data_IF_580300940911
#
_entry.id   IF_580300940911
#
_cell.length_a   1.000
_cell.length_b   1.000
_cell.length_c   1.000
_cell.angle_alpha   90.00
_cell.angle_beta   90.00
_cell.angle_gamma   90.00
#
_symmetry.space_group_name_H-M   'P 1'
#
loop_
_entity.id
_entity.type
_entity.pdbx_description
1 polymer ?
#
# COMPACT_ATOMS: atom_id res chain seq x y z
N UNK A 1 2.57 -7.03 -9.92
CA UNK A 1 2.61 -6.63 -8.85
C UNK A 1 3.96 -5.86 -8.10
N UNK A 2 3.92 -5.08 -7.37
CA UNK A 2 4.85 -4.53 -6.38
C UNK A 2 5.64 -5.47 -5.82
N UNK A 3 6.79 -6.31 -6.00
CA UNK A 3 7.32 -7.38 -5.29
C UNK A 3 7.85 -6.68 -3.40
N UNK A 4 7.75 -7.82 -2.79
CA UNK A 4 7.55 -9.21 -2.98
C UNK A 4 5.88 -9.17 -2.64
N UNK A 5 5.14 -8.22 -1.93
CA UNK A 5 4.16 -8.83 -0.86
C UNK A 5 3.00 -8.49 -1.85
N UNK A 6 2.67 -7.47 -2.95
CA UNK A 6 1.63 -7.61 -3.63
C UNK A 6 1.37 -9.08 -4.78
N UNK A 7 2.21 -9.78 -4.48
CA UNK A 7 2.42 -11.35 -5.75
C UNK A 7 0.68 -11.91 -5.56
N UNK A 8 0.50 -12.51 -4.52
CA UNK A 8 -0.46 -13.01 -4.40
C UNK A 8 -1.50 -12.62 -4.75
N UNK A 9 -1.78 -11.33 -4.73
CA UNK A 9 -2.87 -10.47 -4.52
C UNK A 9 -3.09 -9.89 -5.87
N UNK A 10 -1.61 -10.07 -7.07
CA UNK A 10 -2.06 -9.39 -8.10
C UNK A 10 -2.30 -10.77 -9.06
N UNK A 11 -2.27 -11.87 -8.32
CA UNK A 11 -2.35 -12.95 -9.30
C UNK A 11 -4.12 -13.43 -8.89
N UNK A 12 -4.18 -13.58 -8.10
CA UNK A 12 -5.58 -13.52 -7.78
C UNK A 12 -6.41 -12.95 -8.25
N UNK A 13 -5.99 -11.49 -8.43
CA UNK A 13 -7.09 -10.58 -9.24
C UNK A 13 -6.68 -10.65 -10.99
N UNK A 14 -5.49 -10.91 -11.35
CA UNK A 14 -5.46 -11.56 -12.71
C UNK A 14 -6.18 -12.28 -12.65
N UNK A 15 -6.59 -13.73 -12.26
CA UNK A 15 -7.40 -14.87 -12.62
C UNK A 15 -8.89 -14.43 -12.51
N UNK A 16 -9.19 -13.48 -11.64
CA UNK A 16 -10.50 -12.83 -11.28
C UNK A 16 -10.88 -12.22 -12.66
N UNK A 17 -10.11 -10.94 -12.99
CA UNK A 17 -10.29 -10.28 -14.39
C UNK A 17 -10.00 -11.05 -15.40
N UNK A 18 -9.57 -12.16 -15.73
CA UNK A 18 -9.24 -12.57 -17.24
C UNK A 18 -7.66 -11.93 -17.82
N UNK A 19 -6.93 -11.29 -16.85
CA UNK A 19 -6.22 -10.60 -17.78
C UNK A 19 -4.95 -11.60 -17.26
N UNK A 20 -3.33 -11.46 -17.94
CA UNK A 20 -2.21 -11.46 -17.83
C UNK A 20 -1.42 -11.29 -16.39
N UNK A 21 -1.14 -12.07 -15.82
CA UNK A 21 -0.38 -12.10 -14.42
C UNK A 21 1.35 -11.72 -15.31
N UNK A 22 1.53 -10.34 -14.80
CA UNK A 22 3.18 -10.71 -15.44
C UNK A 22 3.97 -9.60 -13.89
N UNK A 23 5.17 -10.21 -14.24
CA UNK A 23 5.85 -9.71 -13.02
C UNK A 23 7.18 -9.01 -13.80
N UNK A 24 6.51 -7.29 -13.96
CA UNK A 24 7.14 -5.65 -14.62
C UNK A 24 8.29 -5.38 -13.43
N UNK A 25 8.54 -5.63 -12.50
CA UNK A 25 9.28 -5.06 -11.27
C UNK A 25 10.17 -6.20 -11.12
N UNK A 26 11.51 -6.01 -10.92
CA UNK A 26 12.22 -6.82 -10.30
C UNK A 26 13.06 -6.24 -8.63
N UNK A 27 12.92 -6.97 -7.98
CA UNK A 27 13.69 -6.43 -6.41
C UNK A 27 14.96 -7.07 -6.95
N UNK A 28 16.20 -6.00 -6.90
CA UNK A 28 17.60 -6.00 -6.26
C UNK A 28 17.59 -6.54 -5.37
N UNK A 29 18.26 -7.66 -4.64
CA UNK A 29 18.41 -8.32 -3.55
C UNK A 29 19.71 -8.24 -3.21
N UNK A 30 20.97 -7.56 -3.92
CA UNK A 30 22.08 -7.19 -3.52
C UNK A 30 22.32 -5.53 -2.49
N UNK A 31 20.93 -5.05 -2.14
CA UNK A 31 21.10 -3.20 -2.01
C UNK A 31 19.71 -4.15 -0.81
N UNK A 32 20.85 -4.25 0.71
CA UNK A 32 20.12 -4.23 2.20
C UNK A 32 18.99 -3.48 2.46
N UNK A 33 18.51 -3.60 3.22
CA UNK A 33 17.25 -2.77 3.35
C UNK A 33 18.20 -1.59 4.26
N UNK A 34 18.26 -0.38 3.46
CA UNK A 34 18.83 0.81 4.27
C UNK A 34 18.18 1.62 5.56
N UNK A 35 18.26 0.96 6.80
CA UNK A 35 17.63 1.24 8.07
C UNK A 35 17.87 2.86 7.54
N UNK A 36 16.34 3.45 8.77
CA UNK A 36 16.82 4.53 8.72
C UNK A 36 17.68 5.73 8.33
N UNK A 37 17.88 6.60 7.59
CA UNK A 37 18.90 7.15 7.31
C UNK A 37 17.74 8.93 7.80
N UNK A 38 18.49 9.79 8.39
CA UNK A 38 17.77 10.86 8.77
C UNK A 38 17.89 12.05 7.53
N UNK A 39 17.00 12.25 6.53
CA UNK A 39 16.94 12.92 5.49
C UNK A 39 16.31 12.78 4.26
N UNK A 40 15.15 13.26 3.24
CA UNK A 40 14.24 13.27 2.42
C UNK A 40 14.71 12.75 0.98
N UNK A 41 16.44 13.44 1.02
CA UNK A 41 16.98 13.21 -0.38
C UNK A 41 17.48 12.36 -0.83
N UNK A 42 17.99 11.40 0.41
CA UNK A 42 18.46 9.98 0.36
C UNK A 42 17.18 9.06 0.24
N UNK A 43 16.20 9.42 0.78
CA UNK A 43 14.47 8.22 0.17
C UNK A 43 14.72 8.38 -0.69
N UNK A 44 14.68 9.59 -1.99
CA UNK A 44 14.20 9.18 -3.20
C UNK A 44 14.91 8.30 -4.06
N UNK A 45 16.39 7.99 -3.92
CA UNK A 45 17.02 7.16 -4.58
C UNK A 45 17.01 5.65 -3.95
N UNK A 46 16.64 5.67 -2.65
CA UNK A 46 16.56 4.20 -1.92
C UNK A 46 15.39 3.01 -2.76
N UNK A 47 14.36 4.10 -3.53
CA UNK A 47 13.47 2.84 -4.22
C UNK A 47 13.91 2.93 -5.94
N UNK A 48 14.51 3.43 -6.57
CA UNK A 48 15.30 3.35 -7.74
C UNK A 48 16.44 1.98 -7.31
N UNK A 49 17.02 2.17 -6.17
CA UNK A 49 18.01 1.88 -6.05
C UNK A 49 17.76 0.14 -6.05
N UNK A 50 16.40 0.03 -5.29
CA UNK A 50 15.93 -1.74 -5.01
C UNK A 50 14.95 -2.30 -5.80
N UNK A 51 14.14 -1.86 -7.02
CA UNK A 51 13.65 -2.12 -7.45
C UNK A 51 14.24 -1.93 -9.12
N UNK A 52 14.15 -2.70 -10.07
CA UNK A 52 14.05 -2.51 -11.45
C UNK A 52 13.05 -2.54 -12.13
N UNK A 53 12.83 -2.36 -13.65
CA UNK A 53 12.09 -2.62 -14.38
C UNK A 53 12.14 -3.28 -15.71
N UNK A 54 10.98 -4.20 -16.09
CA UNK A 54 11.68 -5.11 -17.13
C UNK A 54 10.38 -4.48 -18.18
N UNK A 55 11.41 -3.66 -19.31
CA UNK A 55 11.05 -2.98 -20.36
C UNK A 55 9.60 -3.32 -21.45
N UNK A 56 9.87 -4.59 -21.65
CA UNK A 56 9.12 -5.56 -22.34
C UNK A 56 7.88 -5.55 -21.68
N UNK A 57 7.65 -5.41 -20.26
CA UNK A 57 6.49 -6.02 -19.88
C UNK A 57 5.47 -4.50 -19.63
N UNK A 58 6.43 -3.42 -19.49
CA UNK A 58 4.93 -2.25 -19.55
C UNK A 58 5.56 -1.50 -21.12
N UNK A 59 5.95 -1.17 -21.89
CA UNK A 59 6.11 -0.84 -22.89
C UNK A 59 4.78 -1.06 -24.17
N UNK A 60 4.08 0.33 -24.52
CA UNK A 60 2.82 -0.21 -25.19
C UNK A 60 1.71 -0.30 -24.53
N UNK A 61 1.68 -1.26 -23.00
CA UNK A 61 0.94 -1.72 -22.51
C UNK A 61 -0.18 -0.92 -21.59
N UNK A 62 -1.69 -0.99 -21.26
CA UNK A 62 -2.06 -0.58 -20.21
C UNK A 62 -1.84 -1.74 -18.86
N UNK A 63 -1.47 -1.32 -18.03
CA UNK A 63 -1.10 -1.93 -16.73
C UNK A 63 -2.01 -1.49 -15.34
N UNK A 64 -1.97 -2.81 -14.71
CA UNK A 64 -2.71 -2.33 -13.71
C UNK A 64 -1.61 -2.89 -11.94
N UNK A 65 -0.86 -2.09 -11.66
CA UNK A 65 -0.03 -2.42 -10.70
C UNK A 65 -1.15 -2.71 -9.04
N UNK A 66 -0.13 -3.85 -8.62
CA UNK A 66 -0.80 -4.16 -7.12
C UNK A 66 0.15 -4.44 -6.31
N UNK A 67 -0.37 -3.37 -4.91
CA UNK A 67 0.67 -3.23 -4.11
C UNK A 67 -0.08 -3.42 -3.00
N UNK A 68 0.81 -3.96 -1.82
CA UNK A 68 0.22 -4.23 -0.54
C UNK A 68 -0.74 -3.02 0.26
N UNK A 69 -0.16 -1.65 0.45
CA UNK A 69 -0.47 -0.70 0.92
C UNK A 69 -0.07 0.69 0.01
N UNK A 70 -0.78 1.74 0.69
CA UNK A 70 -0.49 2.85 0.54
C UNK A 70 -0.10 3.75 1.45
N UNK A 71 0.79 4.00 2.44
CA UNK A 71 0.80 5.20 3.52
C UNK A 71 1.38 6.06 2.86
N UNK A 72 2.30 6.80 2.62
CA UNK A 72 2.48 7.92 2.14
C UNK A 72 2.72 8.36 0.70
N UNK A 73 2.47 7.28 -0.02
CA UNK A 73 2.50 7.89 -1.39
C UNK A 73 3.84 7.67 -2.30
N UNK A 74 4.55 7.88 -1.42
CA UNK A 74 6.19 8.37 -2.34
C UNK A 74 6.60 7.29 -2.65
N UNK A 75 6.39 6.18 -2.67
CA UNK A 75 6.93 4.63 -3.20
C UNK A 75 5.77 4.34 -4.12
N UNK A 76 4.59 4.53 -3.85
CA UNK A 76 3.49 4.23 -5.03
C UNK A 76 3.38 5.52 -6.10
N UNK A 77 3.81 6.91 -6.00
CA UNK A 77 4.18 7.62 -6.75
C UNK A 77 5.43 7.22 -7.71
N UNK A 78 6.75 6.81 -6.92
CA UNK A 78 7.79 6.36 -7.79
C UNK A 78 7.61 5.07 -8.63
N UNK A 79 6.83 4.64 -8.51
CA UNK A 79 6.38 3.16 -8.94
C UNK A 79 5.81 3.35 -10.28
N UNK A 80 4.72 4.21 -10.22
CA UNK A 80 3.69 4.74 -11.60
C UNK A 80 4.54 5.47 -12.15
N UNK A 81 5.69 6.31 -11.84
CA UNK A 81 6.99 7.13 -12.43
C UNK A 81 7.81 5.82 -13.20
N UNK A 82 8.43 5.20 -12.62
CA UNK A 82 8.86 3.71 -13.37
C UNK A 82 8.46 3.36 -14.28
N UNK A 83 7.14 2.97 -14.17
CA UNK A 83 5.82 1.91 -15.11
C UNK A 83 5.84 2.82 -16.29
N UNK A 84 5.65 4.34 -16.08
CA UNK A 84 5.34 5.14 -17.19
C UNK A 84 6.66 5.27 -18.29
N UNK A 85 8.12 5.41 -17.25
CA UNK A 85 9.24 5.77 -17.99
C UNK A 85 9.80 4.36 -18.86
N UNK A 86 9.26 2.80 -18.25
CA UNK A 86 9.76 1.82 -18.94
C UNK A 86 8.44 1.89 -20.16
N UNK A 87 7.88 2.74 -20.67
CA UNK A 87 6.84 2.88 -22.04
C UNK A 87 5.51 2.78 -21.52
N UNK A 88 5.02 2.29 -20.68
CA UNK A 88 3.38 2.27 -20.06
C UNK A 88 2.36 2.71 -20.62
N UNK A 89 1.51 2.84 -21.61
CA UNK A 89 -0.17 3.47 -22.32
C UNK A 89 -0.52 3.80 -21.18
N UNK A 90 -1.10 3.40 -20.12
CA UNK A 90 -1.41 3.87 -18.98
C UNK A 90 -1.53 2.74 -17.83
N UNK A 91 -1.75 3.69 -16.71
CA UNK A 91 -0.86 2.94 -15.37
C UNK A 91 -2.50 2.63 -14.43
N UNK A 92 -2.62 1.72 -14.07
CA UNK A 92 -3.65 1.70 -13.18
C UNK A 92 -3.69 1.26 -11.83
N UNK A 93 -3.79 1.20 -10.61
CA UNK A 93 -3.14 1.21 -9.34
C UNK A 93 -4.20 0.50 -8.42
N UNK A 94 -3.59 -1.02 -7.99
CA UNK A 94 -4.46 -1.27 -6.35
C UNK A 94 -3.85 -1.54 -5.50
N UNK A 95 -4.77 -0.99 -4.44
CA UNK A 95 -3.71 -1.57 -2.79
C UNK A 95 -4.82 -2.39 -2.52
N UNK A 96 -3.60 -3.81 -1.96
CA UNK A 96 -4.60 -4.76 -1.05
C UNK A 96 -4.95 -4.45 0.21
N UNK A 97 -4.67 -3.05 0.95
CA UNK A 97 -5.61 -2.83 1.78
C UNK A 97 -6.41 -1.48 1.94
N UNK A 98 -7.11 -0.91 2.70
CA UNK A 98 -7.96 0.21 2.31
C UNK A 98 -6.97 1.19 2.94
N UNK A 99 -7.74 2.45 2.62
CA UNK A 99 -7.01 3.75 2.67
C UNK A 99 -6.22 3.69 3.98
N UNK A 100 -5.18 3.58 4.85
CA UNK A 100 -4.12 4.30 6.06
C UNK A 100 -4.36 5.23 6.16
N UNK A 101 -5.57 5.68 7.27
CA UNK A 101 -5.52 7.41 8.16
C UNK A 101 -5.05 7.53 9.16
N UNK A 102 -4.84 6.45 10.04
CA UNK A 102 -4.61 6.97 11.66
C UNK A 102 -3.33 5.86 11.88
N UNK A 103 -2.08 6.45 12.59
CA UNK A 103 -1.87 5.68 13.44
C UNK A 103 -2.22 4.51 14.21
N UNK A 104 -1.47 3.58 13.80
CA UNK A 104 -1.83 2.21 15.17
C UNK A 104 -1.10 2.45 16.02
N UNK A 105 -1.32 2.30 17.34
CA UNK A 105 -0.62 2.30 18.96
C UNK A 105 0.66 1.34 18.91
N UNK A 106 0.04 -0.37 18.15
CA UNK A 106 0.44 -1.14 18.45
C UNK A 106 1.90 -1.12 17.09
N UNK A 107 1.92 -0.20 16.01
CA UNK A 107 2.62 -0.07 14.69
C UNK A 107 3.86 -0.19 15.76
N UNK A 108 5.34 -0.24 14.92
CA UNK A 108 6.50 0.42 14.69
C UNK A 108 6.93 1.60 13.47
N UNK A 109 7.14 2.25 14.21
CA UNK A 109 7.32 3.50 12.98
C UNK A 109 6.23 4.05 12.20
N UNK A 110 5.28 4.06 12.52
CA UNK A 110 4.32 4.90 11.88
C UNK A 110 4.28 5.97 11.61
N UNK A 111 3.65 7.19 10.34
CA UNK A 111 4.01 8.11 10.34
C UNK A 111 3.10 9.03 11.09
N UNK A 112 3.10 10.33 11.64
CA UNK A 112 1.99 11.35 11.75
C UNK A 112 1.00 11.45 10.98
N UNK A 113 0.13 11.89 11.49
CA UNK A 113 -1.51 11.75 10.83
C UNK A 113 -1.46 12.53 9.46
N UNK A 114 -0.31 13.11 9.42
CA UNK A 114 -0.39 14.30 8.59
C UNK A 114 0.14 14.11 7.16
N UNK A 115 1.41 12.87 7.84
CA UNK A 115 1.97 12.37 6.83
C UNK A 115 1.44 11.07 5.96
N UNK A 116 0.21 10.76 6.58
CA UNK A 116 -0.68 9.67 5.46
C UNK A 116 -1.47 10.07 3.88
N UNK A 117 -1.11 9.88 2.98
CA UNK A 117 -1.48 10.48 1.58
C UNK A 117 -3.00 10.35 1.78
N UNK A 118 -3.73 9.47 1.83
CA UNK A 118 -4.93 9.56 2.78
C UNK A 118 -5.66 9.92 3.30
N UNK A 119 -4.93 10.81 4.15
CA UNK A 119 -5.50 11.77 5.35
C UNK A 119 -6.14 13.20 4.60
N UNK A 120 -7.30 13.10 4.60
CA UNK A 120 -8.01 14.16 4.06
C UNK A 120 -8.36 14.32 2.35
N UNK A 121 -8.19 13.12 2.00
CA UNK A 121 -7.67 13.20 0.57
C UNK A 121 -8.71 12.20 0.25
N UNK A 122 -9.49 12.35 -1.12
CA UNK A 122 -10.32 11.62 -1.61
C UNK A 122 -9.66 10.59 -2.49
N UNK A 123 -10.21 9.74 -3.38
CA UNK A 123 -9.59 8.23 -3.87
C UNK A 123 -9.12 9.05 -5.46
N UNK A 124 -9.78 9.92 -5.72
CA UNK A 124 -9.18 10.69 -6.94
C UNK A 124 -7.80 12.24 -6.12
N UNK A 125 -8.22 12.26 -5.57
CA UNK A 125 -6.66 13.39 -5.05
C UNK A 125 -5.64 12.33 -4.88
N UNK A 126 -5.90 11.11 -4.16
CA UNK A 126 -4.67 10.24 -3.83
C UNK A 126 -4.00 9.63 -5.91
N UNK A 127 -4.65 9.49 -6.29
CA UNK A 127 -4.46 8.73 -7.69
C UNK A 127 -3.77 9.64 -8.31
N UNK A 128 -4.55 11.40 -8.36
CA UNK A 128 -3.63 12.70 -9.31
C UNK A 128 -2.03 12.55 -8.40
N UNK A 129 -2.16 12.12 -6.99
CA UNK A 129 -0.84 12.48 -6.45
C UNK A 129 -0.12 11.71 -6.60
N UNK A 130 -0.25 10.68 -6.99
CA UNK A 130 0.95 9.23 -7.18
C UNK A 130 1.24 9.20 -8.87
N UNK A 131 0.23 9.62 -9.64
CA UNK A 131 0.57 10.08 -11.01
C UNK A 131 -0.22 8.95 -11.37
N UNK A 132 -0.90 7.67 -11.43
CA UNK A 132 -1.79 6.97 -11.58
C UNK A 132 -3.25 7.48 -12.55
N UNK A 133 -3.54 6.55 -13.70
CA UNK A 133 -4.25 7.25 -14.61
C UNK A 133 -6.30 6.73 -13.98
N UNK A 134 -6.19 5.68 -12.94
CA UNK A 134 -7.26 5.13 -11.87
C UNK A 134 -6.40 4.53 -11.00
N UNK A 135 -7.07 4.18 -10.07
CA UNK A 135 -6.74 3.82 -8.62
C UNK A 135 -7.75 2.80 -7.93
N UNK A 136 -7.77 1.69 -7.58
CA UNK A 136 -8.55 1.40 -6.28
C UNK A 136 -8.06 0.73 -5.03
N UNK A 137 -8.92 1.08 -3.65
CA UNK A 137 -8.54 0.51 -2.45
C UNK A 137 -9.31 -0.68 -2.37
N UNK A 138 -8.48 -1.88 -1.40
CA UNK A 138 -9.63 -2.57 -0.66
C UNK A 138 -10.91 -1.85 0.06
N UNK A 139 -11.72 -2.42 -0.06
CA UNK A 139 -12.87 -2.10 1.13
C UNK A 139 -12.68 -2.81 2.29
N UNK A 140 -12.83 -2.18 3.30
CA UNK A 140 -12.21 -2.77 4.95
C UNK A 140 -13.23 -3.76 5.03
N UNK A 141 -14.66 -3.66 4.36
CA UNK A 141 -15.87 -4.39 4.92
C UNK A 141 -15.37 -5.60 4.69
N UNK A 142 -14.72 -5.87 2.95
CA UNK A 142 -14.72 -6.67 1.94
C UNK A 142 -12.87 -7.47 2.61
N UNK A 143 -12.39 -6.88 3.27
CA UNK A 143 -11.08 -7.51 3.51
C UNK A 143 -11.20 -8.53 4.96
N UNK A 144 -12.36 -7.65 5.98
CA UNK A 144 -12.89 -8.43 7.27
C UNK A 144 -13.41 -9.84 6.57
N UNK A 145 -14.54 -9.75 6.03
CA UNK A 145 -15.12 -10.93 5.28
C UNK A 145 -14.23 -11.59 4.78
N UNK A 146 -13.13 -11.39 4.05
CA UNK A 146 -12.30 -12.25 3.08
C UNK A 146 -11.11 -13.09 4.41
N UNK A 147 -11.04 -12.23 5.60
CA UNK A 147 -10.15 -12.62 6.22
C UNK A 147 -10.75 -13.49 7.42
N UNK A 148 -12.27 -13.68 7.86
CA UNK A 148 -13.09 -14.15 8.26
C UNK A 148 -13.76 -15.27 7.92
N UNK A 149 -13.40 -15.70 6.77
CA UNK A 149 -14.31 -16.67 5.57
C UNK A 149 -15.46 -17.07 6.28
N UNK A 150 -15.30 -18.53 6.23
CA UNK A 150 -16.34 -19.43 6.80
C UNK A 150 -15.89 -19.60 8.29
N UNK A 151 -15.34 -18.96 8.94
CA UNK A 151 -15.39 -19.59 10.49
C UNK A 151 -16.82 -18.99 11.16
N UNK A 152 -16.96 -20.08 12.09
CA UNK A 152 -18.51 -19.71 12.76
C UNK A 152 -18.10 -18.96 14.02
N UNK A 153 -16.77 -18.75 14.66
CA UNK A 153 -15.90 -18.27 15.63
C UNK A 153 -16.01 -16.62 15.51
N UNK A 154 -16.66 -15.79 16.52
CA UNK A 154 -16.96 -14.41 15.95
C UNK A 154 -15.17 -14.14 16.10
N UNK A 155 -14.79 -13.85 15.03
CA UNK A 155 -13.37 -13.43 15.01
C UNK A 155 -13.10 -11.74 14.95
N UNK A 156 -12.52 -10.85 15.80
CA UNK A 156 -12.51 -9.57 15.79
C UNK A 156 -11.02 -9.15 14.80
N UNK A 157 -10.79 -8.23 14.16
CA UNK A 157 -9.69 -7.60 14.10
C UNK A 157 -9.69 -6.57 14.27
N UNK A 158 -8.25 -5.90 14.68
CA UNK A 158 -7.87 -4.18 15.01
C UNK A 158 -7.63 -3.41 13.52
N UNK A 159 -8.47 -2.76 13.39
CA UNK A 159 -8.64 -1.96 12.38
C UNK A 159 -8.45 -0.49 12.14
N UNK A 160 -8.15 -0.18 13.50
CA UNK A 160 -7.68 0.82 13.86
C UNK A 160 -6.75 2.38 13.41
N UNK A 161 -5.67 1.02 11.88
CA UNK A 161 -5.18 2.22 11.04
C UNK A 161 -6.04 2.51 9.92
N UNK A 162 -7.31 2.16 9.93
CA UNK A 162 -8.09 2.45 8.44
C UNK A 162 -9.21 2.95 9.36
N UNK A 163 -10.30 2.94 10.35
CA UNK A 163 -11.26 3.28 10.52
C UNK A 163 -10.92 4.38 12.33
N UNK A 164 -9.85 4.37 12.79
CA UNK A 164 -9.45 4.59 14.07
C UNK A 164 -10.07 3.96 15.56
N UNK A 165 -10.42 3.19 15.35
CA UNK A 165 -11.17 2.20 16.70
C UNK A 165 -9.81 1.45 17.26
N UNK A 166 -9.53 1.31 17.79
CA UNK A 166 -8.59 0.51 19.21
C UNK A 166 -9.80 -0.72 19.69
N UNK A 167 -9.52 -2.25 19.34
CA UNK A 167 -10.06 -2.83 19.86
C UNK A 167 -10.08 -2.84 21.47
N UNK A 168 -8.85 -2.43 22.31
CA UNK A 168 -8.04 -2.18 23.80
C UNK A 168 -7.53 -0.80 23.57
N UNK A 169 -8.74 0.12 24.97
CA UNK A 169 -8.01 1.25 24.94
C UNK A 169 -7.18 1.83 26.14
N UNK A 170 -6.33 1.86 26.03
CA UNK A 170 -5.49 1.87 27.43
C UNK A 170 -6.32 2.71 28.48
N UNK A 171 -6.18 2.28 29.62
CA UNK A 171 -6.83 2.93 30.53
C UNK A 171 -6.15 4.26 30.35
N UNK A 172 -7.18 5.39 30.83
CA UNK A 172 -6.05 6.89 30.99
C UNK A 172 -5.64 7.09 31.84
N UNK A 173 -4.88 7.87 31.97
CA UNK A 173 -3.72 8.28 33.01
C UNK A 173 -4.97 8.45 34.72
N UNK A 174 -6.22 9.52 33.99
CA UNK A 174 -7.31 9.90 34.87
C UNK A 174 -8.45 8.55 35.17
N UNK A 175 -8.39 7.70 34.66
CA UNK A 175 -8.91 6.51 35.71
C UNK A 175 -8.21 5.39 36.65
N UNK A 176 -7.16 6.11 36.79
CA UNK A 176 -5.84 5.49 38.18
C UNK A 176 -6.57 6.24 39.05
N UNK A 177 -6.67 7.42 39.19
CA UNK A 177 -7.03 8.35 40.43
C UNK A 177 -8.67 7.99 41.34
N UNK A 178 -9.48 6.87 40.92
CA UNK A 178 -10.67 6.82 41.64
C UNK A 178 -10.47 5.61 42.36
N UNK A 179 -9.46 5.08 43.19
CA UNK A 179 -9.92 4.29 43.72
C UNK A 179 -9.23 4.53 45.09
#
# INVERSE_FOLDING_TARGET
PVPDSGRIAALEMARTLGVQYREGFVKNRYIGRTFIMPGQSVRKDSVRKKLNTIEGEFKNKNVLIVDDSIVRGNTSKRIVEMARSAGAKSVFFASCAPPVIHPNVYGIDMPAREEYIAHGRSVDQICEAIGADWMVYQRLDDLIAACTGDSTNAVTFDCSCFDGCLLYTSPSPRDSDSS
#
